data_IF_565657359428
#
_entry.id   IF_565657359428
#
_cell.length_a   1.000
_cell.length_b   1.000
_cell.length_c   1.000
_cell.angle_alpha   90.00
_cell.angle_beta   90.00
_cell.angle_gamma   90.00
#
_symmetry.space_group_name_H-M   'P 1'
#
loop_
_entity.id
_entity.type
_entity.pdbx_description
1 polymer ?
#
# COMPACT_ATOMS: atom_id res chain seq x y z
N UNK A 1 -14.58 -67.47 -46.07
CA UNK A 1 -15.23 -67.46 -44.82
C UNK A 1 -14.82 -66.20 -43.69
N UNK A 2 -14.47 -65.18 -43.48
CA UNK A 2 -13.77 -64.30 -42.22
C UNK A 2 -14.76 -64.35 -41.52
N UNK A 3 -14.29 -64.55 -40.51
CA UNK A 3 -15.20 -64.54 -39.05
C UNK A 3 -14.62 -62.93 -38.60
N UNK A 4 -15.81 -62.21 -38.48
CA UNK A 4 -15.53 -60.74 -37.60
C UNK A 4 -15.54 -61.42 -36.03
N UNK A 5 -14.26 -60.62 -35.36
CA UNK A 5 -14.19 -60.60 -33.75
C UNK A 5 -14.87 -59.28 -33.38
N UNK A 6 -16.15 -59.19 -32.90
CA UNK A 6 -16.29 -57.92 -32.02
C UNK A 6 -15.78 -58.10 -30.71
N UNK A 7 -15.04 -56.70 -30.13
CA UNK A 7 -14.28 -56.62 -29.21
C UNK A 7 -15.40 -55.86 -28.21
N UNK A 8 -16.10 -56.68 -26.83
CA UNK A 8 -17.05 -55.80 -26.24
C UNK A 8 -16.18 -54.88 -25.77
N UNK A 9 -15.95 -53.62 -25.60
CA UNK A 9 -15.58 -52.78 -24.68
C UNK A 9 -16.57 -52.31 -23.62
N UNK A 10 -16.29 -53.60 -22.37
CA UNK A 10 -16.85 -52.88 -21.47
C UNK A 10 -16.16 -51.65 -20.57
N UNK A 11 -17.10 -50.78 -20.62
CA UNK A 11 -16.89 -49.32 -19.82
C UNK A 11 -16.64 -49.85 -18.72
N UNK A 12 -15.72 -49.89 -17.77
CA UNK A 12 -16.39 -49.65 -16.56
C UNK A 12 -16.84 -48.76 -15.76
N UNK A 13 -18.30 -48.80 -15.43
CA UNK A 13 -18.59 -47.00 -14.55
C UNK A 13 -18.07 -46.84 -13.16
N UNK A 14 -17.48 -48.14 -12.65
CA UNK A 14 -17.36 -47.78 -11.09
C UNK A 14 -16.09 -46.49 -11.72
N UNK A 15 -15.08 -46.99 -12.47
CA UNK A 15 -13.97 -46.27 -12.57
C UNK A 15 -13.96 -44.92 -12.82
N UNK A 16 -15.30 -44.53 -13.78
CA UNK A 16 -15.62 -43.02 -13.78
C UNK A 16 -15.43 -42.07 -12.83
N UNK A 17 -16.92 -43.20 -11.78
CA UNK A 17 -17.21 -42.69 -10.34
C UNK A 17 -16.16 -42.20 -9.65
N UNK A 18 -15.17 -43.09 -9.48
CA UNK A 18 -13.95 -42.91 -9.11
C UNK A 18 -13.21 -41.56 -9.01
N UNK A 19 -13.45 -41.14 -10.53
CA UNK A 19 -12.50 -40.28 -10.78
C UNK A 19 -13.27 -38.93 -11.03
N UNK A 20 -14.43 -38.86 -10.92
CA UNK A 20 -15.48 -37.50 -10.20
C UNK A 20 -15.30 -37.16 -9.12
N UNK A 21 -15.50 -38.48 -7.90
CA UNK A 21 -15.21 -38.32 -6.56
C UNK A 21 -13.96 -37.45 -6.52
N UNK A 22 -12.59 -38.08 -6.74
CA UNK A 22 -11.39 -37.37 -6.65
C UNK A 22 -11.41 -36.07 -7.29
N UNK A 23 -12.10 -35.53 -8.00
CA UNK A 23 -11.83 -34.21 -9.02
C UNK A 23 -13.04 -33.70 -8.12
N UNK A 24 -13.92 -33.89 -7.57
CA UNK A 24 -14.86 -32.99 -6.60
C UNK A 24 -14.29 -32.42 -5.55
N UNK A 25 -13.33 -33.75 -4.67
CA UNK A 25 -12.90 -33.25 -4.00
C UNK A 25 -11.21 -32.66 -3.94
N UNK A 26 -10.75 -32.67 -5.13
CA UNK A 26 -9.66 -31.57 -5.15
C UNK A 26 -10.35 -30.46 -5.60
N UNK A 27 -11.57 -30.39 -5.73
CA UNK A 27 -11.80 -28.98 -6.46
C UNK A 27 -12.43 -28.20 -5.50
N UNK A 28 -13.28 -29.27 -3.91
CA UNK A 28 -13.31 -28.38 -2.47
C UNK A 28 -12.00 -27.91 -1.95
N UNK A 29 -11.00 -28.88 -1.73
CA UNK A 29 -10.01 -28.44 -1.78
C UNK A 29 -9.41 -27.28 -2.38
N UNK A 30 -9.57 -26.89 -3.36
CA UNK A 30 -9.22 -26.14 -4.08
C UNK A 30 -10.23 -24.79 -3.70
N UNK A 31 -11.14 -24.80 -3.61
CA UNK A 31 -12.11 -23.70 -3.07
C UNK A 31 -12.07 -23.57 -1.74
N UNK A 32 -11.61 -24.56 -0.87
CA UNK A 32 -11.29 -24.08 0.60
C UNK A 32 -9.98 -23.53 1.34
N UNK A 33 -8.76 -23.95 -0.20
CA UNK A 33 -7.77 -23.09 0.22
C UNK A 33 -7.24 -21.71 -0.54
N UNK A 34 -8.38 -21.72 -1.37
CA UNK A 34 -8.68 -19.96 -1.35
C UNK A 34 -9.15 -19.34 -0.61
N UNK A 35 -10.48 -19.73 -0.39
CA UNK A 35 -11.22 -19.27 0.82
C UNK A 35 -10.19 -18.69 2.10
N UNK A 36 -9.24 -19.92 2.67
CA UNK A 36 -8.79 -19.86 3.31
C UNK A 36 -7.68 -18.60 2.85
N UNK A 37 -7.09 -18.38 1.78
CA UNK A 37 -6.41 -17.08 0.81
C UNK A 37 -7.10 -16.13 0.86
N UNK A 38 -8.36 -15.92 0.75
CA UNK A 38 -9.64 -14.66 0.50
C UNK A 38 -9.18 -14.03 2.44
N UNK A 39 -9.19 -15.00 3.27
CA UNK A 39 -9.15 -14.70 4.53
C UNK A 39 -8.09 -14.08 5.37
N UNK A 40 -7.15 -14.67 4.82
CA UNK A 40 -5.63 -14.38 5.32
C UNK A 40 -5.17 -12.80 4.37
N UNK A 41 -5.10 -11.66 5.13
CA UNK A 41 -4.60 -10.56 4.19
C UNK A 41 -2.96 -10.93 4.70
N UNK A 42 -2.17 -11.43 5.21
CA UNK A 42 -0.77 -11.82 5.19
C UNK A 42 -0.74 -12.57 4.04
N UNK A 43 -0.98 -13.75 3.97
CA UNK A 43 -0.86 -14.49 2.83
C UNK A 43 -1.28 -13.71 1.71
N UNK A 44 -2.59 -12.72 1.44
CA UNK A 44 -2.45 -12.14 0.26
C UNK A 44 -1.22 -11.37 -0.14
N UNK A 45 -0.73 -10.27 1.09
CA UNK A 45 0.36 -9.64 0.65
C UNK A 45 1.36 -10.08 0.75
N UNK A 46 2.11 -11.09 1.53
CA UNK A 46 3.28 -12.13 0.28
C UNK A 46 3.29 -12.94 -0.95
N UNK A 47 2.24 -13.31 -1.19
CA UNK A 47 1.92 -13.33 -2.65
C UNK A 47 2.25 -12.73 -3.57
N UNK A 48 1.95 -11.39 -2.98
CA UNK A 48 2.55 -10.05 -4.01
C UNK A 48 4.21 -9.61 -3.90
N UNK A 49 4.94 -10.22 -3.11
CA UNK A 49 6.22 -10.57 -3.01
C UNK A 49 6.98 -10.42 -4.25
N UNK A 50 7.66 -9.50 -4.83
CA UNK A 50 8.83 -9.61 -5.94
C UNK A 50 9.35 -9.49 -6.16
N UNK A 51 10.17 -8.76 -4.85
CA UNK A 51 11.71 -8.26 -4.39
C UNK A 51 12.69 -9.22 -4.51
N UNK A 52 14.22 -8.90 -4.86
CA UNK A 52 15.16 -9.69 -4.29
C UNK A 52 15.66 -9.92 -2.64
N UNK A 53 14.84 -10.31 -2.15
CA UNK A 53 15.02 -10.87 -0.70
C UNK A 53 16.64 -11.61 -0.01
N UNK A 54 17.65 -10.36 -0.85
CA UNK A 54 19.09 -10.98 -0.62
C UNK A 54 19.33 -10.51 0.54
N UNK A 55 19.61 -11.58 1.67
CA UNK A 55 20.62 -11.59 2.61
C UNK A 55 21.97 -10.77 2.93
N UNK A 56 21.85 -9.67 2.96
CA UNK A 56 23.32 -8.76 3.68
C UNK A 56 23.35 -8.26 4.78
N UNK A 57 24.41 -8.02 5.25
CA UNK A 57 24.62 -7.61 6.62
C UNK A 57 23.71 -6.17 7.37
N UNK A 58 23.22 -5.05 6.10
CA UNK A 58 22.36 -4.38 6.57
C UNK A 58 21.18 -4.36 7.13
N UNK A 59 20.48 -5.68 6.05
CA UNK A 59 18.96 -6.20 5.77
C UNK A 59 19.01 -7.28 7.30
N UNK A 60 20.24 -7.96 7.74
CA UNK A 60 20.30 -8.51 8.98
C UNK A 60 20.49 -7.62 10.19
N UNK A 61 20.82 -6.57 9.79
CA UNK A 61 20.98 -5.28 11.02
C UNK A 61 19.34 -4.84 11.55
N UNK A 62 18.93 -4.42 10.29
CA UNK A 62 17.56 -4.00 10.58
C UNK A 62 16.67 -5.00 10.41
N UNK A 63 16.56 -6.51 10.28
CA UNK A 63 15.39 -7.39 11.01
C UNK A 63 15.82 -7.45 12.47
N UNK A 64 16.93 -7.41 12.74
CA UNK A 64 17.35 -7.13 14.08
C UNK A 64 16.66 -5.67 15.45
N UNK A 65 16.35 -4.97 14.52
CA UNK A 65 16.22 -3.64 15.02
C UNK A 65 14.56 -3.69 14.90
N UNK A 66 13.86 -4.37 14.07
CA UNK A 66 12.62 -4.48 13.37
C UNK A 66 11.94 -5.05 14.60
N UNK A 67 12.79 -6.35 14.38
CA UNK A 67 11.90 -7.83 15.14
C UNK A 67 11.75 -7.34 16.69
N UNK A 68 11.99 -6.05 17.52
CA UNK A 68 11.44 -6.05 18.94
C UNK A 68 9.98 -5.98 18.56
N UNK A 69 9.17 -6.69 19.39
CA UNK A 69 7.50 -7.53 19.44
C UNK A 69 7.27 -6.18 19.67
N UNK A 70 6.95 -5.51 20.67
CA UNK A 70 6.51 -4.04 21.20
C UNK A 70 6.67 -3.01 20.09
N UNK A 71 8.07 -2.58 19.34
CA UNK A 71 7.98 -1.62 18.18
C UNK A 71 6.68 -2.33 17.26
N UNK A 72 7.56 -3.29 16.80
CA UNK A 72 6.70 -4.17 15.65
C UNK A 72 4.96 -3.99 15.66
N UNK A 73 4.82 -4.19 16.64
CA UNK A 73 3.39 -3.55 16.85
C UNK A 73 2.56 -2.62 17.50
N UNK A 74 3.68 -1.41 17.22
CA UNK A 74 3.14 -0.15 17.24
C UNK A 74 2.79 0.68 15.94
N UNK A 75 4.15 -0.67 15.27
CA UNK A 75 4.12 -0.13 13.55
C UNK A 75 2.97 -0.90 12.97
N UNK A 76 2.54 -1.40 13.52
CA UNK A 76 1.19 -2.52 13.07
C UNK A 76 0.06 -2.24 13.15
N UNK A 77 -0.56 -1.47 14.54
CA UNK A 77 -1.15 -0.73 15.28
C UNK A 77 -1.59 0.62 14.23
N UNK A 78 -0.64 1.26 13.67
CA UNK A 78 -0.32 2.71 12.96
C UNK A 78 -0.78 2.29 11.40
N UNK A 79 -0.37 0.72 10.97
CA UNK A 79 -0.92 0.32 9.43
C UNK A 79 -2.11 -0.52 9.60
N UNK A 80 -2.74 -0.67 10.38
CA UNK A 80 -4.11 -1.88 10.20
C UNK A 80 -5.52 -1.14 9.82
N UNK A 81 -5.48 0.40 9.94
CA UNK A 81 -6.23 1.12 9.52
C UNK A 81 -6.42 0.97 7.75
N UNK A 82 -4.81 1.10 7.16
CA UNK A 82 -4.97 1.44 5.81
C UNK A 82 -4.16 0.70 4.98
N UNK A 83 -3.42 -0.46 5.47
CA UNK A 83 -2.86 -0.92 4.87
C UNK A 83 -3.40 -2.03 3.78
N UNK A 84 -4.79 -2.42 4.29
CA UNK A 84 -5.63 -3.49 3.55
C UNK A 84 -5.42 -2.05 2.09
N UNK A 85 -5.92 -0.94 2.13
CA UNK A 85 -6.55 -0.66 0.70
C UNK A 85 -4.73 -0.08 -0.05
N UNK A 86 -3.95 0.25 0.73
CA UNK A 86 -2.15 0.66 0.23
C UNK A 86 -1.98 -1.06 -0.80
N UNK A 87 -2.06 -2.16 0.18
CA UNK A 87 -1.61 -3.85 -0.69
C UNK A 87 -2.83 -4.24 -2.36
N UNK A 88 -4.13 -3.27 -1.56
CA UNK A 88 -4.90 -3.31 -2.86
C UNK A 88 -4.71 -2.30 -4.37
N UNK A 89 -4.34 -1.55 -4.04
CA UNK A 89 -4.05 -0.57 -4.85
C UNK A 89 -2.48 -0.90 -5.60
N UNK A 90 -1.41 -1.27 -4.87
CA UNK A 90 -0.52 -2.16 -5.41
C UNK A 90 -0.41 -3.18 -6.49
N UNK A 91 -1.54 -4.07 -6.06
CA UNK A 91 -1.86 -5.04 -6.68
C UNK A 91 -2.81 -4.82 -7.98
N UNK A 92 -3.61 -3.74 -7.89
CA UNK A 92 -4.08 -3.16 -9.15
C UNK A 92 -3.33 -2.56 -10.35
N UNK A 93 -2.21 -2.61 -9.69
CA UNK A 93 -1.27 -1.78 -10.97
C UNK A 93 0.56 -2.91 -10.57
N UNK A 94 0.18 -3.71 -10.53
CA UNK A 94 1.09 -4.93 -10.84
C UNK A 94 2.23 -4.27 -9.95
N UNK A 95 2.33 -3.51 -8.95
CA UNK A 95 3.79 -3.50 -8.19
C UNK A 95 3.77 -4.45 -6.97
N UNK A 96 5.33 -4.84 -6.56
CA UNK A 96 5.38 -5.88 -5.30
C UNK A 96 4.83 -4.81 -4.19
N UNK A 97 3.96 -5.93 -3.76
CA UNK A 97 3.24 -5.83 -2.47
C UNK A 97 4.52 -4.97 -1.36
N UNK A 98 5.91 -5.79 -1.16
CA UNK A 98 6.38 -4.93 -0.28
C UNK A 98 6.77 -3.51 -0.24
N UNK A 99 6.35 -2.93 -1.77
CA UNK A 99 6.49 -0.87 -1.54
C UNK A 99 4.86 -0.57 -0.93
N UNK A 100 3.86 -1.52 -0.19
CA UNK A 100 3.61 -0.92 0.76
C UNK A 100 4.26 -0.55 2.04
N UNK A 101 5.51 -1.41 2.29
CA UNK A 101 6.02 -1.43 3.72
C UNK A 101 7.13 -0.11 4.09
N UNK A 102 7.16 1.09 2.61
CA UNK A 102 7.60 1.92 2.59
C UNK A 102 6.88 3.42 3.71
N UNK A 103 5.68 3.08 3.54
CA UNK A 103 4.98 3.90 4.26
C UNK A 103 5.74 3.61 5.95
N UNK A 104 5.79 2.51 6.17
CA UNK A 104 6.59 1.78 7.81
C UNK A 104 7.88 3.13 7.90
N UNK A 105 8.66 2.75 7.05
CA UNK A 105 10.16 3.78 7.11
C UNK A 105 10.27 5.22 6.80
N UNK A 106 9.09 5.28 6.56
CA UNK A 106 8.90 7.16 6.22
C UNK A 106 8.02 7.58 7.63
N UNK A 107 6.80 6.95 7.86
CA UNK A 107 6.35 7.86 8.83
C UNK A 107 5.40 6.81 10.00
N UNK A 108 6.49 5.35 10.28
CA UNK A 108 5.80 4.62 10.78
C UNK A 108 3.75 4.23 11.09
N UNK A 109 2.95 4.56 9.19
CA UNK A 109 1.77 5.02 8.99
C UNK A 109 1.29 5.56 9.15
N UNK A 110 2.37 6.96 9.94
CA UNK A 110 1.04 8.07 10.32
C UNK A 110 0.90 9.15 8.97
N UNK A 111 -0.65 9.33 9.12
CA UNK A 111 -0.85 10.26 7.73
C UNK A 111 -0.82 11.88 8.29
N UNK A 112 -0.89 12.03 9.61
CA UNK A 112 -0.44 13.02 10.19
C UNK A 112 1.28 13.71 10.42
N UNK A 113 2.17 12.93 9.81
CA UNK A 113 3.32 12.88 10.10
C UNK A 113 3.72 14.40 9.60
N UNK A 114 4.59 15.04 9.81
CA UNK A 114 5.59 15.99 9.42
C UNK A 114 7.15 15.69 9.77
N UNK A 115 8.12 15.99 8.86
CA UNK A 115 9.32 15.98 8.84
C UNK A 115 9.95 17.06 9.99
N UNK A 116 10.83 16.49 10.72
CA UNK A 116 11.75 17.72 11.67
C UNK A 116 12.18 19.24 10.81
N UNK A 117 12.31 19.09 9.53
CA UNK A 117 12.33 20.50 8.86
C UNK A 117 10.88 20.76 8.40
N UNK A 118 10.09 19.77 8.40
CA UNK A 118 8.51 20.94 7.70
C UNK A 118 8.28 20.15 6.60
N UNK A 119 9.57 19.75 5.74
CA UNK A 119 9.35 19.71 4.71
C UNK A 119 8.62 18.86 4.09
N UNK A 120 8.33 17.78 4.38
CA UNK A 120 7.98 16.29 3.91
C UNK A 120 6.07 16.30 4.87
N UNK A 121 5.76 15.71 4.32
CA UNK A 121 4.24 15.39 5.05
C UNK A 121 3.51 14.31 4.69
N UNK A 122 3.25 13.97 5.40
CA UNK A 122 2.04 12.73 5.43
C UNK A 122 2.34 11.34 5.73
N UNK A 123 1.53 9.92 5.18
CA UNK A 123 1.87 8.85 5.74
C UNK A 123 3.12 8.58 4.43
N UNK A 124 3.31 9.23 3.32
CA UNK A 124 4.55 8.96 2.19
C UNK A 124 5.18 9.36 2.36
N UNK A 125 5.35 11.08 3.23
CA UNK A 125 6.69 11.89 3.28
C UNK A 125 6.65 12.75 2.06
N UNK A 126 5.81 13.16 1.38
CA UNK A 126 5.40 14.01 0.31
C UNK A 126 6.02 15.21 0.38
N UNK A 127 7.46 15.78 -0.66
CA UNK A 127 7.89 17.21 -0.47
C UNK A 127 6.23 17.93 -1.38
N UNK A 128 6.13 19.30 -1.08
CA UNK A 128 5.58 20.35 -1.56
C UNK A 128 5.58 20.11 -3.48
N UNK A 129 6.73 19.92 -3.70
CA UNK A 129 6.93 19.87 -4.97
C UNK A 129 6.32 18.55 -5.73
N UNK A 130 6.99 17.76 -4.97
CA UNK A 130 6.64 16.10 -5.48
C UNK A 130 5.15 16.23 -5.38
N UNK A 131 4.27 16.37 -4.88
CA UNK A 131 3.01 16.09 -4.24
C UNK A 131 2.16 16.58 -5.13
N UNK A 132 2.98 17.85 -5.65
CA UNK A 132 1.91 18.95 -6.59
C UNK A 132 2.30 18.00 -8.15
N UNK A 133 3.11 17.70 -8.00
CA UNK A 133 3.46 17.23 -9.49
C UNK A 133 2.67 15.65 -10.03
N UNK A 134 2.25 15.25 -8.44
CA UNK A 134 1.40 14.18 -8.48
C UNK A 134 -0.01 14.25 -8.44
N UNK A 135 -0.63 15.58 -8.70
CA UNK A 135 -1.63 16.04 -8.83
C UNK A 135 -2.25 15.70 -7.58
N UNK A 136 -1.30 16.07 -6.69
CA UNK A 136 -2.17 17.03 -4.64
C UNK A 136 -2.47 18.09 -4.76
N UNK A 137 -3.42 18.55 -4.23
CA UNK A 137 -3.39 20.34 -3.69
C UNK A 137 -2.68 20.30 -2.10
N UNK A 138 -2.26 21.08 -2.29
CA UNK A 138 -1.57 21.99 -1.10
C UNK A 138 -2.27 22.99 -0.97
N UNK A 139 -2.72 23.26 0.23
CA UNK A 139 -2.65 24.97 0.46
C UNK A 139 -2.83 25.03 2.18
N UNK A 140 -3.28 26.05 2.31
CA UNK A 140 -3.67 26.43 3.87
C UNK A 140 -4.56 25.88 4.44
N UNK A 141 -5.89 25.30 3.70
CA UNK A 141 -6.70 24.40 3.89
C UNK A 141 -6.79 23.32 3.83
N UNK A 142 -6.02 22.70 2.76
CA UNK A 142 -6.15 21.43 2.20
C UNK A 142 -4.71 20.90 2.13
N UNK A 143 -4.79 19.98 2.84
CA UNK A 143 -2.97 19.05 2.26
C UNK A 143 -3.28 18.03 2.06
N UNK A 144 -3.28 17.58 0.70
CA UNK A 144 -3.60 16.26 0.34
C UNK A 144 -2.21 15.44 0.34
N UNK A 145 -1.16 15.68 0.69
CA UNK A 145 -0.32 14.95 1.02
C UNK A 145 -0.20 14.01 2.60
N UNK A 146 -1.51 14.49 3.03
CA UNK A 146 -1.99 13.45 4.14
C UNK A 146 -2.98 12.83 4.30
N UNK A 147 -3.74 13.31 2.44
CA UNK A 147 -5.03 12.21 2.39
C UNK A 147 -4.54 10.76 2.08
N UNK A 148 -5.19 9.84 2.93
CA UNK A 148 -5.03 8.80 2.25
C UNK A 148 -4.96 7.98 0.93
N UNK A 149 -6.25 8.41 0.18
CA UNK A 149 -6.12 8.09 -1.44
C UNK A 149 -5.46 8.52 -1.99
N UNK A 150 -5.09 10.07 -2.08
CA UNK A 150 -4.44 10.95 -3.09
C UNK A 150 -3.34 10.57 -2.98
N UNK A 151 -2.27 10.79 -1.99
CA UNK A 151 -1.33 10.45 -1.24
C UNK A 151 -0.44 8.81 -1.48
N UNK A 152 -1.25 7.91 -1.07
CA UNK A 152 -1.07 6.44 -1.80
C UNK A 152 -1.05 6.31 -3.28
N UNK A 153 -2.26 6.58 -4.14
CA UNK A 153 -2.30 6.98 -5.63
C UNK A 153 -0.63 7.57 -6.27
N UNK A 154 -0.87 8.70 -5.60
CA UNK A 154 0.75 9.60 -6.14
C UNK A 154 1.82 9.15 -5.83
N UNK A 155 2.11 8.15 -4.95
CA UNK A 155 3.15 7.56 -4.15
C UNK A 155 3.22 5.85 -4.93
N UNK A 156 1.95 5.48 -5.57
CA UNK A 156 1.99 4.76 -6.44
C UNK A 156 2.75 4.82 -7.70
N UNK A 157 2.13 5.85 -8.07
CA UNK A 157 2.38 6.41 -9.80
C UNK A 157 3.84 7.24 -9.74
N UNK A 158 4.44 7.51 -8.76
CA UNK A 158 5.92 7.65 -8.88
C UNK A 158 6.79 6.48 -8.60
N UNK A 159 6.47 5.75 -8.02
CA UNK A 159 7.29 4.48 -7.75
C UNK A 159 7.07 4.08 -9.21
N UNK A 160 5.77 3.70 -9.61
CA UNK A 160 5.79 3.31 -11.27
C UNK A 160 6.92 4.03 -12.41
N UNK A 161 6.60 5.47 -11.92
CA UNK A 161 7.33 6.28 -12.78
C UNK A 161 9.15 5.64 -12.89
N UNK A 162 9.21 6.16 -11.17
CA UNK A 162 10.80 5.42 -11.03
C UNK A 162 10.85 3.97 -11.85
N UNK A 163 10.00 3.29 -11.71
CA UNK A 163 10.75 1.79 -12.36
C UNK A 163 10.87 2.14 -13.77
N UNK A 164 10.05 2.52 -14.27
CA UNK A 164 9.98 2.72 -15.48
C UNK A 164 11.22 3.20 -16.16
N UNK A 165 11.35 4.39 -15.38
CA UNK A 165 12.94 5.12 -15.68
C UNK A 165 13.85 4.54 -15.55
N UNK A 166 14.23 3.20 -14.32
CA UNK A 166 15.70 2.52 -14.01
C UNK A 166 15.51 0.98 -14.59
N UNK A 167 14.61 0.29 -14.59
CA UNK A 167 13.97 -0.73 -14.63
C UNK A 167 14.31 -1.70 -13.68
N UNK A 168 14.35 -1.55 -12.18
CA UNK A 168 14.57 -2.20 -11.76
C UNK A 168 13.96 -1.21 -10.31
N UNK A 169 13.37 -2.24 -9.48
CA UNK A 169 12.55 -1.82 -7.98
C UNK A 169 13.76 -1.54 -7.05
N UNK A 170 14.81 -2.05 -6.96
CA UNK A 170 15.66 -1.35 -5.85
C UNK A 170 15.92 -0.17 -5.97
N UNK A 171 16.27 0.40 -7.44
CA UNK A 171 16.83 1.72 -7.75
C UNK A 171 15.17 2.65 -7.63
N UNK A 172 14.31 2.27 -8.18
CA UNK A 172 12.90 3.15 -7.93
C UNK A 172 13.05 3.13 -6.38
N UNK A 173 13.51 2.77 -5.50
CA UNK A 173 13.08 2.38 -4.32
C UNK A 173 13.76 3.31 -3.57
N UNK A 174 15.41 3.34 -4.12
CA UNK A 174 16.29 4.41 -3.46
C UNK A 174 15.81 5.62 -4.66
N UNK A 175 15.62 5.79 -5.31
CA UNK A 175 15.30 6.92 -6.01
C UNK A 175 13.46 7.71 -5.29
N UNK A 176 13.09 6.66 -4.93
CA UNK A 176 12.14 7.78 -4.11
C UNK A 176 12.73 8.19 -3.04
N UNK A 177 13.42 7.61 -2.03
CA UNK A 177 14.17 8.65 -0.61
C UNK A 177 15.13 9.36 -1.42
N UNK A 178 15.98 9.54 -2.28
CA UNK A 178 16.97 10.51 -2.51
C UNK A 178 16.90 11.74 -4.22
N UNK A 179 15.43 11.14 -4.76
CA UNK A 179 15.07 11.79 -5.91
C UNK A 179 15.68 10.89 -7.06
N UNK A 180 15.31 10.75 -8.00
CA UNK A 180 15.58 10.40 -9.50
C UNK A 180 16.93 11.19 -10.11
N UNK A 181 16.78 12.60 -10.33
CA UNK A 181 18.11 12.95 -10.66
C UNK A 181 19.61 12.84 -9.97
N UNK A 182 19.40 12.56 -8.34
CA UNK A 182 20.57 11.92 -8.06
C UNK A 182 20.98 10.56 -8.19
N UNK A 183 20.08 9.72 -8.14
CA UNK A 183 20.23 8.13 -8.87
C UNK A 183 20.71 7.93 -10.44
N UNK A 184 20.33 8.98 -10.95
CA UNK A 184 20.49 9.08 -12.40
C UNK A 184 21.93 9.70 -12.30
N UNK A 185 22.41 10.43 -11.36
CA UNK A 185 23.56 11.10 -11.39
C UNK A 185 25.06 10.05 -11.08
N UNK A 186 24.44 9.03 -10.05
CA UNK A 186 24.86 8.13 -9.73
C UNK A 186 25.33 7.35 -10.66
N UNK A 187 24.67 6.61 -11.46
CA UNK A 187 24.51 5.89 -12.28
C UNK A 187 25.09 6.34 -13.80
N UNK A 188 25.11 7.36 -13.75
CA UNK A 188 26.07 7.68 -14.96
C UNK A 188 27.90 8.00 -14.86
N UNK A 189 28.07 8.54 -13.11
CA UNK A 189 29.35 8.14 -13.00
C UNK A 189 29.65 6.67 -12.99
N UNK A 190 29.02 5.77 -12.64
CA UNK A 190 29.69 4.04 -12.51
C UNK A 190 29.14 3.59 -13.47
N UNK A 191 30.08 2.22 -13.88
CA UNK A 191 29.89 1.52 -14.94
C UNK A 191 28.59 0.30 -14.04
N UNK A 192 28.48 0.09 -13.14
CA UNK A 192 27.19 -0.67 -12.89
C UNK A 192 26.33 -0.17 -12.70
N UNK A 193 25.13 -0.60 -12.63
CA UNK A 193 23.69 -0.73 -11.92
C UNK A 193 22.98 -0.91 -11.22
N UNK A 194 23.99 -1.58 -10.11
CA UNK A 194 23.28 -2.32 -9.32
C UNK A 194 23.65 -1.71 -7.88
N UNK A 195 22.53 -1.09 -7.40
CA UNK A 195 22.42 0.14 -6.29
C UNK A 195 23.75 -0.22 -5.16
N UNK A 196 23.92 -0.96 -4.76
CA UNK A 196 25.17 -1.10 -3.85
C UNK A 196 26.69 -1.40 -4.38
N UNK A 197 27.03 -0.62 -5.60
CA UNK A 197 28.12 -0.48 -5.90
C UNK A 197 28.06 1.39 -6.41
N UNK A 198 26.62 2.03 -6.39
CA UNK A 198 26.69 3.44 -6.72
C UNK A 198 27.19 3.89 -5.24
N UNK A 199 27.84 5.22 -5.73
CA UNK A 199 28.57 6.41 -4.72
C UNK A 199 26.71 7.15 -4.51
N UNK A 200 26.34 6.72 -3.35
CA UNK A 200 25.26 7.29 -2.78
C UNK A 200 25.07 7.39 -1.25
N UNK A 201 24.47 8.36 -0.73
CA UNK A 201 24.48 8.58 0.91
C UNK A 201 24.09 7.24 1.27
N UNK A 202 25.00 7.01 2.95
CA UNK A 202 24.20 6.24 3.64
C UNK A 202 23.00 5.74 3.69
N UNK A 203 22.18 6.62 3.86
CA UNK A 203 21.00 7.10 4.17
C UNK A 203 20.12 5.97 3.19
N UNK A 204 20.47 6.07 2.08
CA UNK A 204 19.74 5.28 0.92
C UNK A 204 20.12 4.19 0.60
N UNK A 205 21.72 3.57 1.04
CA UNK A 205 22.04 2.16 1.18
C UNK A 205 21.25 1.57 1.50
N UNK A 206 20.62 2.28 3.11
CA UNK A 206 20.11 1.76 4.02
C UNK A 206 18.36 1.84 3.88
N UNK A 207 18.02 2.03 2.71
CA UNK A 207 16.75 2.54 2.96
C UNK A 207 16.18 1.39 2.32
N UNK A 208 16.78 0.57 0.96
CA UNK A 208 15.97 -1.25 0.63
C UNK A 208 16.30 -1.81 1.85
N UNK A 209 17.32 -2.01 1.98
CA UNK A 209 17.68 -3.05 3.40
C UNK A 209 16.46 -2.84 4.35
N UNK A 210 16.10 -1.77 4.85
CA UNK A 210 14.66 -1.90 6.10
C UNK A 210 13.73 -2.07 5.12
N UNK A 211 13.06 -1.93 4.32
CA UNK A 211 12.17 -3.10 3.37
C UNK A 211 12.03 -4.21 3.17
N UNK A 212 13.23 -4.92 2.79
CA UNK A 212 13.33 -6.03 3.00
C UNK A 212 13.63 -6.65 4.03
N UNK A 213 14.09 -6.41 4.83
CA UNK A 213 13.85 -7.06 6.79
C UNK A 213 12.51 -6.76 7.07
N UNK A 214 11.71 -5.31 7.06
CA UNK A 214 10.13 -5.56 7.31
C UNK A 214 9.68 -6.95 6.40
N UNK A 215 9.82 -7.07 5.18
CA UNK A 215 9.63 -7.80 3.89
C UNK A 215 9.77 -9.18 4.92
N UNK A 216 10.72 -9.60 5.24
CA UNK A 216 11.90 -11.39 5.67
C UNK A 216 10.81 -11.54 7.43
N UNK A 217 10.40 -10.21 8.02
CA UNK A 217 9.49 -10.43 9.03
C UNK A 217 8.23 -11.01 8.88
N UNK A 218 7.68 -10.54 8.04
CA UNK A 218 6.02 -10.71 7.63
C UNK A 218 6.30 -12.16 6.92
N UNK A 219 7.41 -11.98 6.29
CA UNK A 219 7.53 -14.06 5.08
C UNK A 219 7.23 -14.44 6.23
N UNK A 220 8.21 -14.93 6.95
CA UNK A 220 8.89 -15.84 8.20
C UNK A 220 8.43 -15.23 9.72
N UNK A 221 7.36 -14.85 10.35
CA UNK A 221 7.41 -13.79 11.39
C UNK A 221 8.17 -14.58 12.76
N UNK A 222 7.57 -15.92 12.76
CA UNK A 222 8.28 -17.04 14.09
C UNK A 222 10.19 -17.26 13.94
N UNK A 223 10.67 -17.05 12.47
CA UNK A 223 11.90 -16.74 12.67
C UNK A 223 12.73 -15.74 13.57
N UNK A 224 11.40 -14.42 13.57
CA UNK A 224 12.19 -13.06 14.22
C UNK A 224 11.66 -13.38 15.64
N UNK A 225 10.53 -13.99 16.54
CA UNK A 225 9.98 -14.35 17.29
C UNK A 225 8.30 -13.47 17.71
N UNK A 226 8.58 -12.75 15.94
CA UNK A 226 6.76 -11.93 15.91
C UNK A 226 5.83 -12.88 15.60
N UNK A 227 4.92 -11.83 16.77
CA UNK A 227 3.60 -12.47 15.79
C UNK A 227 2.57 -11.47 15.36
N UNK A 228 2.36 -11.63 14.25
CA UNK A 228 1.39 -11.05 13.22
C UNK A 228 0.64 -10.49 13.88
N UNK A 229 0.03 -9.67 13.89
CA UNK A 229 -1.72 -8.95 13.82
C UNK A 229 -2.51 -9.49 13.24
N UNK A 230 -3.43 -10.05 13.30
CA UNK A 230 -4.45 -10.82 12.99
C UNK A 230 -5.12 -9.70 11.97
N UNK A 231 -5.04 -9.25 10.74
CA UNK A 231 -6.02 -8.14 10.00
C UNK A 231 -6.86 -9.05 9.23
N UNK A 232 -8.07 -8.33 9.20
CA UNK A 232 -9.31 -8.45 8.20
C UNK A 232 -8.98 -8.12 6.42
N UNK A 233 -8.73 -9.38 5.89
CA UNK A 233 -9.07 -9.10 4.36
C UNK A 233 -9.69 -8.39 4.10
N UNK A 234 -10.34 -7.55 4.40
CA UNK A 234 -11.51 -6.53 3.93
C UNK A 234 -10.94 -4.95 4.17
N UNK A 235 -11.67 -4.00 3.79
CA UNK A 235 -11.33 -2.57 3.87
C UNK A 235 -12.06 -1.98 5.68
N UNK A 236 -10.97 -0.95 5.93
CA UNK A 236 -11.21 -0.31 7.08
C UNK A 236 -11.97 0.37 7.13
N UNK A 237 -11.86 1.60 6.40
CA UNK A 237 -12.76 2.56 5.43
C UNK A 237 -13.12 2.08 4.45
N UNK A 238 -14.58 3.32 4.47
CA UNK A 238 -15.28 3.25 2.58
C UNK A 238 -14.72 4.70 2.83
N UNK A 239 -14.53 5.44 0.89
CA UNK A 239 -14.84 6.65 0.85
C UNK A 239 -16.14 7.10 0.49
N UNK A 240 -16.63 8.47 1.15
CA UNK A 240 -17.74 9.09 0.55
C UNK A 240 -17.57 10.11 0.04
N UNK A 241 -18.43 10.39 -1.42
CA UNK A 241 -17.97 11.81 -2.14
C UNK A 241 -19.52 12.28 -1.85
N UNK A 242 -19.76 13.52 -1.19
CA UNK A 242 -20.84 13.64 -0.90
C UNK A 242 -21.87 14.40 -1.52
N UNK A 243 -23.28 14.34 -2.09
CA UNK A 243 -23.99 14.43 -2.79
C UNK A 243 -23.75 16.20 -2.95
N UNK A 244 -24.11 16.68 -1.83
CA UNK A 244 -23.50 18.15 -1.86
C UNK A 244 -23.03 18.82 -0.53
N UNK A 245 -22.36 19.70 -0.91
CA UNK A 245 -21.48 20.34 0.00
C UNK A 245 -21.48 20.50 1.60
N UNK A 246 -20.96 19.77 2.20
CA UNK A 246 -21.07 19.61 3.66
C UNK A 246 -19.69 19.81 4.64
N UNK A 247 -19.75 20.71 5.38
CA UNK A 247 -18.33 20.90 6.38
C UNK A 247 -17.95 19.43 7.13
N UNK A 248 -16.61 18.96 7.06
CA UNK A 248 -16.31 18.22 7.93
C UNK A 248 -17.11 18.25 9.57
N UNK A 249 -17.14 19.39 10.26
CA UNK A 249 -18.25 19.09 11.11
C UNK A 249 -19.19 18.21 11.00
N UNK A 250 -19.95 18.43 10.20
CA UNK A 250 -21.48 18.03 9.91
C UNK A 250 -21.14 17.11 9.56
N UNK A 251 -20.07 16.39 8.58
CA UNK A 251 -20.00 15.05 8.08
C UNK A 251 -19.81 14.11 9.67
N UNK A 252 -18.88 14.48 10.15
CA UNK A 252 -18.13 14.08 11.62
C UNK A 252 -19.94 13.70 12.73
N UNK A 253 -20.50 14.51 12.70
CA UNK A 253 -21.93 14.31 13.13
C UNK A 253 -22.71 13.21 12.75
N UNK A 254 -22.89 13.66 11.18
CA UNK A 254 -23.73 12.70 10.34
C UNK A 254 -23.28 11.28 10.72
N UNK A 255 -22.18 11.11 10.20
CA UNK A 255 -21.35 9.49 10.79
C UNK A 255 -20.99 8.88 11.97
N UNK A 256 -21.26 9.62 13.07
CA UNK A 256 -20.89 9.63 14.26
C UNK A 256 -19.43 9.16 14.86
N UNK A 257 -18.88 10.00 14.30
CA UNK A 257 -17.10 9.69 14.07
C UNK A 257 -16.61 10.95 15.12
N UNK A 258 -15.55 10.35 16.08
CA UNK A 258 -14.65 11.42 17.15
C UNK A 258 -13.67 11.91 16.56
N UNK A 259 -13.66 13.04 16.93
CA UNK A 259 -12.21 14.00 16.37
C UNK A 259 -11.03 13.02 16.27
N UNK A 260 -10.70 12.16 17.31
CA UNK A 260 -9.38 11.55 17.05
C UNK A 260 -9.63 10.46 15.82
N UNK A 261 -10.86 9.70 15.81
CA UNK A 261 -11.15 9.07 14.11
C UNK A 261 -11.16 9.78 13.09
N UNK A 262 -11.62 11.09 13.21
CA UNK A 262 -11.48 11.79 11.90
C UNK A 262 -10.03 12.52 11.30
N UNK A 263 -9.26 12.71 12.61
CA UNK A 263 -7.91 13.23 12.43
C UNK A 263 -7.24 12.21 11.51
N UNK A 264 -7.67 10.90 12.23
CA UNK A 264 -7.11 9.56 11.20
C UNK A 264 -7.15 9.13 9.92
N UNK A 265 -8.80 9.63 9.85
CA UNK A 265 -9.33 9.14 8.32
C UNK A 265 -8.91 10.34 7.58
N UNK A 266 -9.13 11.80 7.71
CA UNK A 266 -9.12 13.03 6.90
C UNK A 266 -8.30 14.15 7.62
N UNK A 267 -6.97 13.02 7.53
CA UNK A 267 -5.99 14.89 8.00
C UNK A 267 -5.88 15.73 6.87
N UNK A 268 -6.03 15.48 5.87
CA UNK A 268 -6.51 16.27 4.75
C UNK A 268 -6.46 18.00 4.76
N UNK A 269 -7.78 17.70 5.63
CA UNK A 269 -8.47 19.14 6.16
C UNK A 269 -7.70 19.62 6.96
N UNK A 270 -7.41 20.88 7.10
CA UNK A 270 -7.04 21.75 8.19
C UNK A 270 -7.70 22.63 8.87
N UNK A 271 -9.28 22.21 8.75
CA UNK A 271 -10.56 22.75 9.58
C UNK A 271 -11.96 21.89 9.67
N UNK A 272 -12.36 21.76 10.86
CA UNK A 272 -13.53 21.39 10.52
C UNK A 272 -14.69 22.16 9.98
N UNK A 273 -14.63 22.78 9.77
CA UNK A 273 -15.29 24.23 8.96
C UNK A 273 -15.34 24.03 7.54
N UNK A 274 -13.93 23.48 7.20
CA UNK A 274 -13.31 23.03 5.51
C UNK A 274 -15.06 22.49 4.71
N UNK A 275 -15.07 22.87 3.72
CA UNK A 275 -16.50 22.96 3.20
C UNK A 275 -15.66 21.81 1.68
N UNK A 276 -16.54 20.47 2.31
CA UNK A 276 -15.94 19.56 1.40
C UNK A 276 -17.28 19.51 0.11
N UNK A 277 -17.18 18.97 -1.02
CA UNK A 277 -17.55 19.37 -1.90
C UNK A 277 -17.79 17.84 -2.66
N UNK A 278 -18.89 17.41 -3.59
CA UNK A 278 -18.53 16.59 -4.63
C UNK A 278 -17.93 15.88 -5.17
N UNK A 279 -16.56 16.49 -5.61
CA UNK A 279 -14.93 16.46 -6.46
C UNK A 279 -14.42 16.02 -5.49
N UNK A 280 -14.78 16.16 -3.88
CA UNK A 280 -13.87 15.49 -2.63
C UNK A 280 -14.15 14.44 -2.05
N UNK A 281 -13.78 13.89 -1.20
CA UNK A 281 -13.56 12.50 -0.33
C UNK A 281 -13.65 12.75 1.12
N UNK A 282 -15.00 12.09 1.70
CA UNK A 282 -14.46 11.80 3.38
C UNK A 282 -14.35 10.60 3.36
N UNK A 283 -13.64 9.87 4.21
CA UNK A 283 -13.31 8.79 4.98
C UNK A 283 -14.01 8.54 6.29
N UNK A 284 -14.87 7.29 6.54
CA UNK A 284 -15.24 6.95 7.48
C UNK A 284 -15.19 5.29 8.16
N UNK A 285 -15.21 4.89 8.75
CA UNK A 285 -15.07 3.48 8.98
C UNK A 285 -16.43 2.91 8.21
N UNK A 286 -16.07 1.44 7.65
CA UNK A 286 -17.17 0.97 7.11
C UNK A 286 -18.02 0.53 7.54
N UNK A 287 -17.57 0.29 9.37
CA UNK A 287 -18.72 -0.46 10.23
C UNK A 287 -20.34 1.29 10.56
N UNK A 288 -18.99 2.11 10.09
CA UNK A 288 -20.31 3.97 10.15
C UNK A 288 -21.01 4.40 8.96
N UNK A 289 -20.74 3.64 7.51
CA UNK A 289 -21.44 3.46 6.65
C UNK A 289 -22.98 3.42 6.64
N UNK A 290 -23.51 2.74 7.13
CA UNK A 290 -25.24 2.83 7.30
C UNK A 290 -25.57 3.79 8.46
N UNK A 291 -24.60 4.47 9.67
CA UNK A 291 -25.37 5.02 10.16
C UNK A 291 -24.73 6.56 9.16
N UNK A 292 -24.08 6.94 8.43
CA UNK A 292 -24.12 8.00 7.70
C UNK A 292 -25.08 8.15 6.72
N UNK A 293 -25.63 7.35 6.01
CA UNK A 293 -26.26 7.45 4.95
C UNK A 293 -28.05 7.42 5.25
N UNK A 294 -28.28 6.80 6.66
CA UNK A 294 -29.68 6.60 7.37
C UNK A 294 -30.01 8.74 7.84
N UNK A 295 -28.90 8.64 8.46
CA UNK A 295 -28.50 10.23 8.82
C UNK A 295 -28.89 11.16 7.92
N UNK A 296 -28.43 10.58 6.67
CA UNK A 296 -28.82 11.82 5.07
C UNK A 296 -30.19 11.31 4.38
N UNK A 297 -30.76 10.86 4.90
CA UNK A 297 -32.47 10.18 4.98
C UNK A 297 -32.57 9.58 3.42
N UNK A 298 -31.26 8.21 3.51
CA UNK A 298 -30.99 7.44 2.58
C UNK A 298 -31.14 6.25 3.73
N UNK A 299 -32.54 5.05 2.80
CA UNK A 299 -32.46 3.93 3.16
C UNK A 299 -31.67 2.59 2.64
N UNK A 300 -30.55 3.04 1.61
CA UNK A 300 -29.66 1.79 1.00
C UNK A 300 -28.43 2.32 1.29
N UNK A 301 -27.43 2.05 1.58
CA UNK A 301 -25.79 1.95 1.07
C UNK A 301 -25.91 1.86 -0.43
N UNK A 302 -25.41 3.07 -1.23
CA UNK A 302 -25.07 2.97 -2.50
C UNK A 302 -24.25 1.78 -3.19
N UNK A 303 -24.26 1.07 -3.78
CA UNK A 303 -23.39 -0.24 -4.21
C UNK A 303 -21.77 0.10 -4.83
N UNK A 304 -22.13 1.36 -5.47
CA UNK A 304 -21.06 2.43 -5.61
C UNK A 304 -19.88 3.23 -4.79
N UNK A 305 -18.97 2.11 -4.74
CA UNK A 305 -17.81 2.96 -3.94
C UNK A 305 -16.76 2.19 -4.20
N UNK A 306 -16.31 1.19 -4.92
CA UNK A 306 -15.20 0.96 -5.42
C UNK A 306 -14.86 1.84 -6.22
N UNK A 307 -13.84 2.40 -5.89
CA UNK A 307 -13.31 3.59 -6.48
C UNK A 307 -12.78 3.52 -7.79
N UNK A 308 -13.37 3.65 -8.89
CA UNK A 308 -13.19 3.64 -10.11
C UNK A 308 -11.92 4.69 -10.33
N UNK A 309 -11.50 5.47 -9.69
CA UNK A 309 -10.56 6.71 -9.33
C UNK A 309 -9.62 6.01 -10.52
N UNK A 310 -9.56 6.64 -12.15
CA UNK A 310 -8.37 6.87 -13.27
C UNK A 310 -7.23 6.93 -12.79
N UNK A 311 -6.49 5.70 -12.86
CA UNK A 311 -5.37 5.94 -12.32
C UNK A 311 -4.13 7.67 -12.81
N UNK A 312 -3.89 8.02 -11.55
CA UNK A 312 -2.79 8.95 -12.11
C UNK A 312 -1.84 8.69 -12.87
N UNK A 313 -2.19 9.02 -13.93
CA UNK A 313 -0.89 9.64 -15.12
C UNK A 313 0.39 10.32 -14.50
N UNK A 314 1.26 9.11 -14.77
CA UNK A 314 2.89 9.93 -14.40
C UNK A 314 2.44 10.84 -15.04
N UNK A 315 3.18 12.55 -14.42
CA UNK A 315 3.55 13.97 -15.63
C UNK A 315 5.07 13.53 -16.78
N UNK A 316 4.71 14.00 -17.99
CA UNK A 316 5.81 13.76 -18.32
C UNK A 316 7.21 14.21 -18.20
N UNK A 317 8.33 13.49 -18.11
CA UNK A 317 9.28 14.03 -17.65
C UNK A 317 9.49 15.40 -18.17
N UNK A 318 9.37 16.47 -17.12
CA UNK A 318 10.21 17.71 -17.10
C UNK A 318 11.35 17.52 -16.97
N UNK A 319 12.41 17.69 -17.59
CA UNK A 319 13.85 17.65 -17.00
C UNK A 319 14.42 18.51 -15.92
N UNK A 320 13.59 19.73 -16.06
CA UNK A 320 13.79 20.48 -14.66
C UNK A 320 13.24 20.62 -13.12
N UNK A 321 13.46 19.66 -12.77
CA UNK A 321 12.53 19.44 -11.23
C UNK A 321 13.91 19.78 -10.21
N UNK A 322 13.65 21.06 -9.56
CA UNK A 322 14.22 21.23 -8.51
C UNK A 322 14.22 20.36 -7.67
N UNK A 323 16.05 19.97 -7.37
CA UNK A 323 16.41 18.86 -6.54
C UNK A 323 16.16 19.13 -5.36
N UNK A 324 15.24 18.93 -4.77
CA UNK A 324 15.29 19.27 -3.20
C UNK A 324 16.78 18.09 -2.56
N UNK A 325 17.85 18.75 -2.26
CA UNK A 325 18.74 18.36 -2.12
C UNK A 325 18.68 18.72 -0.10
N UNK A 326 18.07 18.18 0.41
CA UNK A 326 18.31 18.58 1.66
C UNK A 326 16.95 17.86 2.66
N UNK A 327 17.34 16.72 3.00
CA UNK A 327 16.84 15.98 3.98
C UNK A 327 17.97 15.23 4.74
N UNK A 328 19.06 15.47 5.60
CA UNK A 328 20.09 15.48 6.17
C UNK A 328 18.94 14.96 7.57
N UNK A 329 17.74 14.62 7.75
CA UNK A 329 16.82 14.21 8.73
C UNK A 329 16.92 12.38 9.03
N UNK A 330 17.22 12.19 9.64
CA UNK A 330 17.63 10.56 10.34
C UNK A 330 15.97 11.07 11.33
N UNK A 331 14.61 10.41 10.42
CA UNK A 331 13.61 10.25 11.40
C UNK A 331 14.61 9.10 12.36
N UNK A 332 14.65 9.54 13.70
CA UNK A 332 14.88 8.75 14.30
C UNK A 332 13.42 8.58 15.43
N UNK A 333 12.80 7.45 14.83
CA UNK A 333 11.94 6.69 15.28
C UNK A 333 12.70 5.89 16.04
N UNK A 334 12.83 5.96 17.39
CA UNK A 334 13.10 5.42 18.45
C UNK A 334 11.84 3.73 18.79
#
# INVERSE_FOLDING_TARGET
MRKKLLFNLLFCPLLLAVHADNLALQMQQINQSNLRYEDDFWQRMRSGFALNHKETKEVKYWEKRYSNPKYFNIIMQNAAPYIYFVVTEMERRGIPSELALIPIVESTYNPNAVSPTGISTGMWQFLNGSGKRFGMTINSDLDERKDILNSTRGAIAYLQYLYDLFGSWELAIAAYNWGEGNINNALNASSSRNLYDLDVRDVTHQYVPKIIALANIIQNPRKFGITLTNLPNKPYFAAINPASTISVSNFMSAAQLTPALNKKLNPQYNSVNYAVNSSQHLLLPVANQSIYYTSMGMNTIPTTLQDDAAPITPPIANNNLDIASDSNDEINVL
#
